data_IF_551901124080
#
_entry.id   IF_551901124080
#
_cell.length_a   1.000
_cell.length_b   1.000
_cell.length_c   1.000
_cell.angle_alpha   90.00
_cell.angle_beta   90.00
_cell.angle_gamma   90.00
#
_symmetry.space_group_name_H-M   'P 1'
#
loop_
_entity.id
_entity.type
_entity.pdbx_description
1 polymer ?
#
# COMPACT_ATOMS: atom_id res chain seq x y z
N UNK A 1 12.78 21.95 -18.85
CA UNK A 1 11.71 23.42 -18.50
C UNK A 1 12.49 23.96 -16.67
N UNK A 2 13.19 25.24 -18.11
CA UNK A 2 14.00 25.78 -17.05
C UNK A 2 13.52 26.81 -15.53
N UNK A 3 12.19 27.02 -16.17
CA UNK A 3 11.26 27.93 -14.75
C UNK A 3 10.85 26.75 -13.34
N UNK A 4 10.74 25.30 -13.96
CA UNK A 4 10.24 24.04 -12.96
C UNK A 4 11.35 24.22 -11.73
N UNK A 5 11.00 24.19 -10.28
CA UNK A 5 12.18 24.10 -9.17
C UNK A 5 10.84 23.11 -8.10
N UNK A 6 11.96 22.28 -7.00
CA UNK A 6 11.47 21.14 -6.78
C UNK A 6 10.07 21.90 -5.80
N UNK A 7 10.44 22.68 -5.11
CA UNK A 7 9.57 23.92 -4.23
C UNK A 7 7.77 23.73 -5.49
N UNK A 8 8.04 23.96 -6.98
CA UNK A 8 6.89 24.19 -7.74
C UNK A 8 6.01 22.60 -7.89
N UNK A 9 6.69 21.76 -7.95
CA UNK A 9 6.43 20.24 -8.00
C UNK A 9 5.86 19.47 -6.60
N UNK A 10 6.48 20.15 -5.61
CA UNK A 10 5.37 19.88 -4.55
C UNK A 10 4.07 20.20 -4.24
N UNK A 11 3.59 21.25 -5.11
CA UNK A 11 2.39 21.00 -5.45
C UNK A 11 1.51 20.78 -6.00
N UNK A 12 0.35 19.64 -5.36
CA UNK A 12 -0.21 18.49 -6.40
C UNK A 12 -0.56 19.21 -7.96
N UNK A 13 -0.32 18.39 -8.88
CA UNK A 13 -0.90 18.93 -10.11
C UNK A 13 -0.72 19.92 -10.65
N UNK A 14 1.34 20.14 -10.80
CA UNK A 14 1.67 21.08 -11.08
C UNK A 14 3.28 21.26 -11.81
N UNK A 15 3.13 19.94 -12.15
CA UNK A 15 4.28 19.32 -13.18
C UNK A 15 3.83 19.76 -15.04
N UNK A 16 5.20 19.94 -15.54
CA UNK A 16 5.23 20.93 -16.38
C UNK A 16 4.81 19.56 -17.65
N UNK A 17 4.21 19.65 -18.69
CA UNK A 17 3.86 18.52 -19.76
C UNK A 17 5.59 17.33 -20.08
N UNK A 18 5.07 16.35 -19.53
CA UNK A 18 6.11 15.20 -19.94
C UNK A 18 6.25 14.49 -21.23
N UNK A 19 7.11 13.80 -21.15
CA UNK A 19 6.81 12.65 -22.47
C UNK A 19 7.44 13.26 -23.62
N UNK A 20 7.80 14.35 -23.69
CA UNK A 20 7.58 15.12 -25.63
C UNK A 20 8.73 14.71 -26.63
N UNK A 21 9.62 13.87 -25.30
CA UNK A 21 10.65 13.47 -25.99
C UNK A 21 11.20 11.60 -26.39
N UNK A 22 10.46 11.47 -24.69
CA UNK A 22 10.74 9.55 -24.82
C UNK A 22 8.88 9.24 -23.82
N UNK A 23 9.24 8.18 -24.42
CA UNK A 23 8.21 7.26 -23.62
C UNK A 23 8.81 6.90 -22.14
N UNK A 24 7.89 6.88 -21.08
CA UNK A 24 8.67 5.96 -19.61
C UNK A 24 8.29 4.85 -19.48
N UNK A 25 8.83 4.02 -19.22
CA UNK A 25 8.44 2.18 -19.19
C UNK A 25 8.87 2.04 -17.74
N UNK A 26 8.22 1.70 -16.75
CA UNK A 26 7.99 1.44 -15.40
C UNK A 26 8.02 -0.23 -15.09
N UNK A 27 9.33 -0.95 -14.51
CA UNK A 27 9.36 -2.39 -14.77
C UNK A 27 9.62 -2.30 -12.74
N UNK A 28 8.44 -3.18 -11.84
CA UNK A 28 8.37 -2.92 -10.79
C UNK A 28 9.60 -4.43 -9.72
N UNK A 29 10.70 -4.27 -9.56
CA UNK A 29 11.54 -5.16 -8.68
C UNK A 29 10.98 -5.74 -7.29
N UNK A 30 9.46 -5.14 -6.95
CA UNK A 30 9.09 -5.17 -5.64
C UNK A 30 7.61 -5.44 -5.76
N UNK A 31 6.22 -6.45 -5.10
CA UNK A 31 5.25 -6.56 -4.96
C UNK A 31 4.68 -5.75 -3.96
N UNK A 32 4.40 -4.80 -4.17
CA UNK A 32 3.84 -3.71 -3.35
C UNK A 32 3.75 -2.20 -3.22
N UNK A 33 4.79 -1.31 -3.89
CA UNK A 33 4.32 -0.30 -4.08
C UNK A 33 3.61 0.27 -5.34
N UNK A 34 3.50 -0.62 -6.12
CA UNK A 34 2.71 -0.60 -7.63
C UNK A 34 2.98 1.15 -8.15
N UNK A 35 4.34 1.54 -8.49
CA UNK A 35 4.60 3.33 -8.63
C UNK A 35 4.51 2.92 -10.15
N UNK A 36 4.74 1.56 -10.79
CA UNK A 36 4.67 1.80 -12.21
C UNK A 36 3.33 1.73 -12.80
N UNK A 37 2.29 1.74 -11.96
CA UNK A 37 0.79 2.36 -12.26
C UNK A 37 0.07 3.64 -11.40
N UNK A 38 1.15 4.29 -10.84
CA UNK A 38 0.53 5.51 -9.92
C UNK A 38 1.25 6.69 -10.41
N UNK A 39 0.49 7.61 -9.95
CA UNK A 39 0.33 9.13 -10.63
C UNK A 39 1.24 9.58 -8.93
N UNK A 40 1.79 9.05 -8.39
CA UNK A 40 3.23 9.95 -7.09
C UNK A 40 4.47 9.00 -6.84
N UNK A 41 5.22 10.11 -6.42
CA UNK A 41 6.31 9.80 -6.28
C UNK A 41 6.81 10.36 -4.98
N UNK A 42 7.02 9.55 -3.92
CA UNK A 42 7.55 10.06 -2.44
C UNK A 42 9.18 10.17 -2.28
N UNK A 43 9.20 11.74 -2.36
CA UNK A 43 10.75 12.01 -2.37
C UNK A 43 11.47 12.61 -0.83
N UNK A 44 12.30 11.90 -0.58
CA UNK A 44 12.84 12.59 1.21
C UNK A 44 13.85 13.20 0.70
N UNK A 45 13.84 14.59 1.82
CA UNK A 45 14.54 15.39 2.13
C UNK A 45 15.45 15.66 3.32
N UNK A 46 16.37 14.33 2.95
CA UNK A 46 17.38 14.47 4.64
C UNK A 46 17.37 15.31 5.21
N UNK A 47 18.06 16.73 4.43
CA UNK A 47 18.59 17.66 5.46
C UNK A 47 17.80 18.14 6.29
N UNK A 48 15.67 18.35 6.15
CA UNK A 48 15.03 18.66 6.46
C UNK A 48 14.43 17.40 7.40
N UNK A 49 14.41 16.38 7.06
CA UNK A 49 13.85 15.28 7.75
C UNK A 49 12.34 14.79 6.77
N UNK A 50 12.02 15.42 6.26
CA UNK A 50 10.58 15.51 5.12
C UNK A 50 10.45 14.79 4.24
N UNK A 51 9.41 14.11 4.32
CA UNK A 51 9.04 13.71 2.69
C UNK A 51 7.71 14.28 2.19
N UNK A 52 8.35 14.62 0.63
CA UNK A 52 7.43 15.18 0.20
C UNK A 52 6.54 14.48 -0.91
N UNK A 53 5.15 13.96 -1.02
CA UNK A 53 4.65 13.41 -1.93
C UNK A 53 4.04 14.12 -2.93
N UNK A 54 4.97 13.92 -3.90
CA UNK A 54 4.69 14.81 -5.26
C UNK A 54 3.68 13.49 -6.18
N UNK A 55 2.02 14.25 -6.56
CA UNK A 55 1.37 13.80 -7.58
C UNK A 55 0.81 14.64 -8.44
N UNK A 56 0.74 14.10 -9.72
CA UNK A 56 0.89 14.47 -11.19
C UNK A 56 0.53 13.31 -11.84
N UNK A 57 -0.62 13.08 -12.94
CA UNK A 57 -0.39 12.33 -13.74
C UNK A 57 0.60 12.41 -15.10
N UNK A 58 1.27 13.30 -14.82
CA UNK A 58 2.33 13.39 -16.17
C UNK A 58 3.50 12.50 -15.45
N UNK A 59 3.68 12.20 -14.01
CA UNK A 59 4.62 11.23 -13.75
C UNK A 59 4.01 9.57 -13.84
N UNK A 60 2.90 9.22 -13.75
CA UNK A 60 2.22 7.79 -14.17
C UNK A 60 2.86 7.22 -15.61
N UNK A 61 3.95 6.19 -15.34
CA UNK A 61 4.72 5.49 -16.77
C UNK A 61 3.54 5.06 -17.75
N UNK A 62 4.30 4.95 -18.90
CA UNK A 62 2.95 5.28 -19.91
C UNK A 62 3.19 3.71 -20.44
N UNK A 63 4.17 2.98 -19.90
CA UNK A 63 4.12 1.55 -20.28
C UNK A 63 4.49 0.50 -18.60
N UNK A 64 3.61 -0.21 -18.25
CA UNK A 64 4.02 -0.83 -16.92
C UNK A 64 4.55 -2.10 -17.90
N UNK A 65 5.60 -2.75 -17.42
CA UNK A 65 5.83 -4.18 -17.00
C UNK A 65 6.00 -4.70 -15.80
N UNK A 66 4.46 -6.11 -15.52
CA UNK A 66 5.05 -6.63 -14.60
C UNK A 66 5.37 -7.80 -14.69
N UNK A 67 7.01 -8.22 -14.64
CA UNK A 67 7.26 -9.63 -14.59
C UNK A 67 7.56 -10.20 -13.42
N UNK A 68 7.52 -11.15 -13.32
CA UNK A 68 7.08 -11.81 -11.40
C UNK A 68 8.81 -12.25 -11.50
N UNK A 69 9.82 -12.79 -13.07
CA UNK A 69 10.90 -13.04 -12.68
C UNK A 69 11.52 -12.19 -11.41
N UNK A 70 11.38 -10.83 -11.50
CA UNK A 70 11.88 -9.87 -11.01
C UNK A 70 12.31 -9.75 -9.24
N UNK A 71 10.89 -10.46 -8.93
CA UNK A 71 10.34 -10.94 -7.58
C UNK A 71 10.85 -11.97 -6.51
N UNK A 72 10.96 -12.93 -8.18
CA UNK A 72 11.59 -14.56 -7.23
C UNK A 72 12.95 -13.90 -6.43
N UNK A 73 13.78 -13.84 -6.61
CA UNK A 73 15.03 -13.82 -5.54
C UNK A 73 14.49 -12.56 -4.20
N UNK A 74 13.15 -12.03 -3.85
CA UNK A 74 13.13 -10.75 -3.21
C UNK A 74 13.48 -11.24 -1.71
N UNK A 75 13.76 -11.27 -0.86
CA UNK A 75 14.25 -11.69 0.80
C UNK A 75 13.00 -11.68 1.26
N UNK A 76 12.47 -12.56 1.95
CA UNK A 76 11.03 -12.81 2.70
C UNK A 76 10.98 -11.91 3.53
N UNK A 77 11.33 -10.99 3.89
CA UNK A 77 11.35 -9.90 4.95
C UNK A 77 10.80 -8.50 4.25
N UNK A 78 11.38 -8.41 2.69
CA UNK A 78 10.79 -7.55 2.02
C UNK A 78 9.26 -8.01 1.75
N UNK A 79 9.15 -9.07 1.07
CA UNK A 79 8.15 -9.78 0.99
C UNK A 79 6.89 -8.98 2.02
N UNK A 80 7.37 -9.88 2.84
CA UNK A 80 6.17 -9.65 4.36
C UNK A 80 5.90 -7.62 4.25
N UNK A 81 7.16 -7.16 4.23
CA UNK A 81 6.47 -5.62 4.13
C UNK A 81 5.62 -5.16 2.82
N UNK A 82 6.03 -5.63 2.10
CA UNK A 82 5.65 -5.07 0.62
C UNK A 82 4.67 -5.81 0.10
N UNK A 83 3.96 -6.79 0.76
CA UNK A 83 2.59 -7.53 0.76
C UNK A 83 1.24 -7.04 1.46
N UNK A 84 2.12 -6.92 2.80
CA UNK A 84 0.87 -5.66 3.75
C UNK A 84 1.06 -4.48 3.00
N UNK A 85 2.01 -4.05 2.40
CA UNK A 85 1.88 -2.27 1.76
C UNK A 85 0.41 -2.23 0.67
N UNK A 86 1.30 -3.77 -0.20
CA UNK A 86 -0.31 -4.00 -1.14
C UNK A 86 -1.73 -4.10 -0.47
N UNK A 87 -1.50 -4.70 0.66
CA UNK A 87 -3.34 -5.04 1.38
C UNK A 87 -3.36 -3.99 1.77
N UNK A 88 -2.45 -3.19 2.40
CA UNK A 88 -3.04 -1.86 3.28
C UNK A 88 -3.72 -0.72 1.79
N UNK A 89 -3.08 -0.32 0.47
CA UNK A 89 -3.47 -0.26 -0.65
C UNK A 89 -4.75 -0.23 -1.19
N UNK A 90 -4.92 -1.79 -1.20
CA UNK A 90 -6.24 -2.27 -1.54
C UNK A 90 -7.56 -2.30 -0.31
N UNK A 91 -7.15 -1.96 0.66
CA UNK A 91 -8.09 -1.79 1.70
C UNK A 91 -8.87 -0.24 1.54
N UNK A 92 -7.42 0.30 1.55
CA UNK A 92 -7.21 1.93 1.88
C UNK A 92 -7.97 2.60 0.74
N UNK A 93 -7.84 1.42 -0.77
CA UNK A 93 -8.64 1.88 -1.78
C UNK A 93 -10.10 1.72 -1.84
N UNK A 94 -10.47 0.78 -1.64
CA UNK A 94 -11.61 0.46 -0.93
C UNK A 94 -12.51 0.72 -0.23
N UNK A 95 -12.26 1.64 0.84
CA UNK A 95 -12.87 2.27 1.92
C UNK A 95 -12.80 4.12 1.96
N UNK A 96 -11.93 4.51 0.89
CA UNK A 96 -11.53 5.39 0.55
C UNK A 96 -13.54 6.07 0.10
N UNK A 97 -13.59 7.17 0.53
CA UNK A 97 -14.81 8.76 0.54
C UNK A 97 -14.65 8.57 -1.18
N UNK A 98 -13.49 8.60 -1.84
CA UNK A 98 -13.21 8.20 -3.39
C UNK A 98 -13.46 7.19 -3.61
N UNK A 99 -13.67 6.12 -3.59
CA UNK A 99 -14.45 4.81 -4.12
C UNK A 99 -15.14 5.14 -5.03
N UNK A 100 -15.23 4.13 -6.12
CA UNK A 100 -15.78 3.82 -7.38
C UNK A 100 -16.40 2.57 -7.92
N UNK A 101 -17.45 2.50 -8.82
CA UNK A 101 -17.55 1.12 -9.51
C UNK A 101 -16.12 0.64 -10.48
N UNK A 102 -15.34 1.80 -10.89
CA UNK A 102 -14.07 1.66 -11.50
C UNK A 102 -13.16 0.75 -10.40
N UNK A 103 -13.11 1.41 -9.19
CA UNK A 103 -11.87 1.17 -8.26
C UNK A 103 -12.12 0.41 -7.21
N UNK A 104 -13.38 -0.23 -7.05
CA UNK A 104 -13.75 -1.08 -6.02
C UNK A 104 -13.70 -2.40 -6.99
N UNK A 105 -14.10 -2.84 -8.17
CA UNK A 105 -13.36 -4.31 -8.54
C UNK A 105 -11.90 -4.66 -8.18
N UNK A 106 -10.87 -3.58 -8.93
CA UNK A 106 -9.74 -3.72 -8.58
C UNK A 106 -8.96 -3.89 -7.35
N UNK A 107 -9.94 -3.21 -6.07
CA UNK A 107 -9.35 -3.07 -4.75
C UNK A 107 -9.77 -4.23 -3.91
N UNK A 108 -10.79 -5.13 -4.36
CA UNK A 108 -11.50 -6.47 -3.89
C UNK A 108 -10.71 -7.26 -3.96
N UNK A 109 -10.44 -7.44 -5.87
CA UNK A 109 -9.79 -7.98 -6.30
C UNK A 109 -8.43 -8.57 -5.88
N UNK A 110 -7.44 -6.96 -5.58
CA UNK A 110 -6.52 -7.12 -5.04
C UNK A 110 -6.25 -7.86 -3.16
N UNK A 111 -7.27 -7.39 -3.04
CA UNK A 111 -7.08 -8.10 -1.23
C UNK A 111 -7.59 -9.12 -1.26
N UNK A 112 -8.25 -10.11 -2.00
CA UNK A 112 -8.42 -11.51 -1.90
C UNK A 112 -7.17 -12.17 -2.84
N UNK A 113 -6.69 -11.85 -3.41
CA UNK A 113 -5.41 -12.53 -3.98
C UNK A 113 -4.43 -12.21 -2.89
N UNK A 114 -4.27 -11.16 -2.25
CA UNK A 114 -3.27 -10.85 -0.99
C UNK A 114 -3.67 -11.98 0.18
N UNK A 115 -5.25 -12.11 0.47
CA UNK A 115 -5.49 -13.36 1.53
C UNK A 115 -5.14 -14.63 1.36
N UNK A 116 -5.11 -15.10 -0.35
CA UNK A 116 -4.81 -16.39 -0.55
C UNK A 116 -3.39 -16.26 -0.75
N UNK A 117 -2.64 -15.57 -1.30
CA UNK A 117 -1.21 -15.90 -1.47
C UNK A 117 -0.18 -15.35 -0.86
N UNK A 118 -0.25 -14.38 0.12
CA UNK A 118 0.28 -13.56 0.83
C UNK A 118 1.65 -14.47 1.93
N UNK A 119 0.95 -15.15 2.31
CA UNK A 119 1.43 -16.47 3.27
C UNK A 119 2.32 -17.36 2.40
N UNK A 120 2.28 -18.19 1.43
CA UNK A 120 2.83 -18.83 0.91
C UNK A 120 4.11 -18.38 -0.59
N UNK A 121 3.90 -16.69 -0.37
CA UNK A 121 4.55 -16.18 -1.10
C UNK A 121 5.89 -15.44 -0.14
N UNK A 122 5.37 -15.54 0.99
CA UNK A 122 6.73 -15.31 2.12
C UNK A 122 7.38 -16.50 2.21
N UNK A 123 6.51 -17.76 2.28
CA UNK A 123 7.57 -19.03 2.50
C UNK A 123 7.81 -19.27 0.63
N UNK A 124 7.85 -18.45 -0.04
CA UNK A 124 9.20 -18.53 -1.29
C UNK A 124 8.44 -19.61 -2.33
N UNK A 125 6.90 -19.55 -2.51
CA UNK A 125 6.19 -20.54 -3.13
C UNK A 125 6.18 -19.54 -4.44
N UNK A 126 6.68 -19.71 -5.55
CA UNK A 126 7.05 -18.85 -6.89
C UNK A 126 5.70 -18.83 -7.57
N UNK A 127 4.72 -19.31 -7.61
CA UNK A 127 3.67 -19.05 -8.13
C UNK A 127 2.98 -18.26 -7.35
N UNK A 128 2.93 -18.34 -5.99
CA UNK A 128 2.37 -17.41 -4.95
C UNK A 128 2.58 -15.69 -5.04
N UNK A 129 4.17 -15.66 -5.42
CA UNK A 129 4.76 -14.34 -5.48
C UNK A 129 5.00 -13.61 -7.17
N UNK A 130 4.51 -14.48 -7.31
CA UNK A 130 3.64 -13.99 -9.61
C UNK A 130 2.13 -13.82 -8.88
N UNK A 131 1.87 -14.43 -8.06
CA UNK A 131 -0.05 -13.92 -8.17
C UNK A 131 0.31 -12.31 -6.83
N UNK A 132 0.60 -12.22 -6.09
CA UNK A 132 1.41 -11.16 -5.46
C UNK A 132 1.56 -10.21 -6.28
N UNK A 133 2.22 -10.67 -6.96
CA UNK A 133 2.99 -9.20 -8.03
C UNK A 133 1.77 -8.58 -9.00
N UNK A 134 0.90 -9.65 -9.63
CA UNK A 134 -0.33 -9.16 -10.49
C UNK A 134 -0.95 -8.59 -9.03
N UNK A 135 -1.52 -8.65 -7.58
CA UNK A 135 -2.36 -8.29 -6.98
C UNK A 135 -1.49 -6.56 -6.75
N UNK A 136 -0.45 -6.58 -6.29
CA UNK A 136 0.22 -5.12 -6.12
C UNK A 136 -0.30 -4.44 -7.02
N UNK A 137 -0.14 -4.83 -8.03
CA UNK A 137 -0.65 -3.83 -9.57
C UNK A 137 -1.89 -3.43 -9.36
N UNK A 138 -2.75 -4.72 -9.37
CA UNK A 138 -4.29 -4.18 -9.21
C UNK A 138 -4.41 -2.93 -7.89
N UNK A 139 -4.03 -3.24 -6.69
CA UNK A 139 -3.93 -2.71 -5.81
C UNK A 139 -3.60 -0.91 -6.38
N UNK A 140 -2.27 -0.88 -7.23
CA UNK A 140 -1.85 0.13 -7.62
C UNK A 140 -3.26 1.51 -7.75
N UNK A 141 -3.68 -0.02 -9.19
CA UNK A 141 -4.74 0.69 -9.78
C UNK A 141 -6.19 1.14 -9.61
N UNK A 142 -6.26 1.12 -7.96
CA UNK A 142 -6.96 0.80 -7.26
C UNK A 142 -6.98 2.32 -6.79
N UNK A 143 -5.38 2.50 -6.14
CA UNK A 143 -5.43 3.39 -4.72
C UNK A 143 -5.11 4.56 -5.78
N UNK A 144 -4.93 4.93 -6.81
CA UNK A 144 -3.85 5.63 -7.65
C UNK A 144 -5.56 6.77 -8.29
N UNK A 145 -6.45 5.84 -8.03
CA UNK A 145 -7.93 6.81 -8.59
C UNK A 145 -8.58 7.19 -7.22
N UNK A 146 -8.71 6.12 -6.20
CA UNK A 146 -9.29 6.04 -5.18
C UNK A 146 -8.76 6.89 -4.24
N UNK A 147 -7.58 7.27 -4.13
CA UNK A 147 -6.49 7.63 -2.95
C UNK A 147 -6.29 7.00 -1.91
N UNK A 148 -5.20 7.33 -1.02
CA UNK A 148 -5.16 6.48 0.82
C UNK A 148 -5.64 7.26 1.57
N UNK A 149 -5.84 6.48 3.00
CA UNK A 149 -6.40 6.59 4.53
C UNK A 149 -5.34 7.78 5.20
N UNK A 150 -5.86 6.91 6.43
CA UNK A 150 -4.80 7.32 7.62
C UNK A 150 -3.51 6.50 7.63
N UNK A 151 -3.57 5.03 7.17
CA UNK A 151 -2.87 4.20 7.54
C UNK A 151 -1.37 4.73 6.35
N UNK A 152 -1.25 5.11 5.39
CA UNK A 152 -0.07 5.60 5.12
C UNK A 152 -0.01 7.19 5.51
N UNK A 153 -0.84 7.81 5.75
CA UNK A 153 -0.91 8.98 6.18
C UNK A 153 0.25 9.30 7.76
N UNK A 154 0.00 8.07 8.36
CA UNK A 154 0.55 7.92 9.81
C UNK A 154 2.04 7.47 9.35
N UNK A 155 2.39 6.79 8.21
CA UNK A 155 3.61 5.45 7.85
C UNK A 155 4.31 6.19 7.04
N UNK A 156 4.01 7.65 6.43
CA UNK A 156 4.45 8.65 5.73
C UNK A 156 4.73 9.39 6.67
N UNK A 157 4.16 10.07 7.88
CA UNK A 157 4.89 10.92 9.03
C UNK A 157 5.89 10.10 9.58
N UNK A 158 5.61 9.50 10.33
CA UNK A 158 6.63 8.38 10.89
C UNK A 158 7.83 8.05 10.10
N UNK A 159 8.01 7.54 8.99
CA UNK A 159 8.94 7.42 8.43
C UNK A 159 9.89 8.51 7.85
N UNK A 160 9.61 9.93 8.46
CA UNK A 160 9.99 11.02 8.31
C UNK A 160 10.47 11.35 9.52
N UNK A 161 10.04 11.24 10.56
CA UNK A 161 10.23 12.20 11.72
C UNK A 161 11.21 11.46 12.53
N UNK A 162 11.63 10.46 12.15
CA UNK A 162 12.98 9.35 13.15
C UNK A 162 14.44 9.35 12.09
N UNK A 163 15.48 10.09 12.58
CA UNK A 163 16.28 9.89 11.99
C UNK A 163 17.53 8.83 12.72
N UNK A 164 17.03 8.25 13.68
CA UNK A 164 17.45 7.12 14.28
C UNK A 164 16.84 5.62 14.31
N UNK A 165 16.27 5.38 12.86
CA UNK A 165 14.81 4.03 13.40
C UNK A 165 14.01 3.94 12.07
N UNK A 166 15.00 3.71 10.88
CA UNK A 166 13.99 3.79 9.36
C UNK A 166 12.89 2.55 9.90
N UNK A 167 12.25 2.93 10.18
CA UNK A 167 10.78 1.60 10.04
C UNK A 167 10.24 1.62 8.19
N UNK A 168 10.85 0.25 8.02
CA UNK A 168 10.49 0.38 6.06
C UNK A 168 8.68 0.38 6.12
N UNK A 169 8.58 1.45 5.22
CA UNK A 169 7.30 1.58 4.92
C UNK A 169 5.74 0.92 5.05
N UNK A 170 5.99 -0.47 4.71
CA UNK A 170 4.79 -1.29 4.35
C UNK A 170 4.83 -2.33 6.25
N UNK A 171 6.20 -2.01 6.97
CA UNK A 171 5.82 -2.88 8.20
C UNK A 171 5.31 -1.78 8.80
N UNK A 172 5.16 0.11 8.61
CA UNK A 172 4.74 0.83 9.38
C UNK A 172 3.11 0.80 9.18
N UNK A 173 2.82 0.80 7.83
CA UNK A 173 1.72 0.12 7.42
C UNK A 173 0.88 -1.16 8.17
N UNK A 174 1.54 -1.70 8.17
CA UNK A 174 1.63 -3.59 8.62
C UNK A 174 0.94 -3.30 10.05
N UNK A 175 1.68 -2.70 10.97
CA UNK A 175 1.34 -1.98 12.26
C UNK A 175 0.00 -1.44 12.48
N UNK A 176 0.06 -0.13 12.00
CA UNK A 176 -1.58 0.48 11.91
C UNK A 176 -2.58 0.43 11.21
N UNK A 177 -2.55 -0.89 10.10
CA UNK A 177 -3.69 -1.18 9.81
C UNK A 177 -4.92 -1.83 11.12
N UNK A 178 -4.37 -2.33 11.56
CA UNK A 178 -5.38 -3.31 12.41
C UNK A 178 -5.61 -1.80 13.04
N UNK A 179 -5.20 -0.95 13.81
CA UNK A 179 -5.48 0.27 15.20
C UNK A 179 -6.37 1.07 13.56
N UNK A 180 -6.35 1.35 12.74
CA UNK A 180 -7.43 2.74 11.87
C UNK A 180 -8.82 1.77 11.24
N UNK A 181 -8.60 0.10 10.84
CA UNK A 181 -9.57 -0.09 10.72
C UNK A 181 -10.54 -0.24 12.03
N UNK A 182 -9.94 -0.57 12.78
CA UNK A 182 -10.69 -0.17 14.23
C UNK A 182 -11.74 1.32 14.43
N UNK A 183 -10.72 2.05 14.46
CA UNK A 183 -10.91 3.45 14.31
C UNK A 183 -12.12 3.95 12.85
N UNK A 184 -11.73 3.49 11.96
CA UNK A 184 -12.61 3.99 10.68
C UNK A 184 -14.10 3.30 11.03
N UNK A 185 -13.98 2.23 11.77
CA UNK A 185 -15.18 1.46 12.26
C UNK A 185 -16.35 2.08 12.56
N UNK A 186 -16.02 3.10 13.15
CA UNK A 186 -16.85 3.94 13.81
C UNK A 186 -17.95 5.17 13.11
N UNK A 187 -17.33 4.78 11.99
CA UNK A 187 -17.65 5.50 10.74
C UNK A 187 -19.03 4.42 10.25
N UNK A 188 -20.17 4.49 10.21
CA UNK A 188 -21.31 3.48 9.38
C UNK A 188 -20.87 2.49 7.94
N UNK A 189 -20.27 3.72 7.13
CA UNK A 189 -20.14 2.91 5.75
C UNK A 189 -18.98 2.59 5.63
N UNK A 190 -17.72 2.88 6.28
CA UNK A 190 -16.30 2.37 6.43
C UNK A 190 -16.71 0.79 7.39
N UNK A 191 -17.10 0.82 8.36
CA UNK A 191 -17.72 -0.55 9.16
C UNK A 191 -18.29 -1.43 7.83
N UNK A 192 -19.58 -1.41 7.29
CA UNK A 192 -20.04 -1.57 6.25
C UNK A 192 -19.22 -2.40 5.56
N UNK A 193 -17.78 -1.59 4.65
CA UNK A 193 -17.03 -2.07 3.73
C UNK A 193 -15.98 -3.09 4.17
N UNK A 194 -15.71 -2.93 5.41
CA UNK A 194 -14.87 -3.75 5.98
C UNK A 194 -15.44 -5.08 6.09
N UNK A 195 -16.52 -5.23 7.52
CA UNK A 195 -17.40 -6.16 7.09
C UNK A 195 -17.31 -7.00 5.25
N UNK A 196 -18.04 -6.12 4.55
CA UNK A 196 -17.84 -6.76 3.02
C UNK A 196 -16.77 -7.54 2.30
N UNK A 197 -15.09 -6.90 3.04
CA UNK A 197 -13.85 -7.79 2.88
C UNK A 197 -13.80 -8.79 3.71
N UNK A 198 -14.22 -8.46 4.80
CA UNK A 198 -14.22 -9.92 5.66
C UNK A 198 -15.29 -11.16 5.24
N UNK A 199 -16.14 -10.97 4.67
CA UNK A 199 -16.66 -11.45 3.63
C UNK A 199 -16.35 -12.60 2.64
N UNK A 200 -15.99 -11.68 1.83
CA UNK A 200 -15.26 -11.86 0.93
C UNK A 200 -14.17 -12.69 0.49
N UNK A 201 -13.37 -12.19 2.06
CA UNK A 201 -12.24 -13.55 1.74
C UNK A 201 -12.65 -14.38 2.91
N UNK A 202 -13.72 -15.11 2.87
CA UNK A 202 -14.29 -15.67 3.65
C UNK A 202 -14.35 -16.23 5.44
N UNK A 203 -13.85 -15.01 5.93
CA UNK A 203 -13.87 -14.65 7.10
C UNK A 203 -15.65 -14.97 7.83
N UNK A 204 -15.99 -15.31 9.08
CA UNK A 204 -17.00 -15.82 10.05
C UNK A 204 -17.34 -14.11 10.54
N UNK A 205 -18.29 -14.51 11.06
CA UNK A 205 -18.78 -13.45 11.97
C UNK A 205 -20.71 -13.09 11.33
N UNK A 206 -21.27 -13.10 12.40
CA UNK A 206 -22.93 -12.72 12.34
C UNK A 206 -23.37 -11.13 12.21
N UNK A 207 -22.20 -10.73 12.60
CA UNK A 207 -22.60 -9.01 12.27
C UNK A 207 -21.49 -7.89 11.59
N UNK A 208 -21.58 -7.12 11.53
CA UNK A 208 -20.54 -6.08 10.55
C UNK A 208 -19.71 -6.09 11.75
N UNK A 209 -19.80 -5.53 12.78
CA UNK A 209 -18.73 -5.61 14.23
C UNK A 209 -17.91 -7.08 14.12
N UNK A 210 -19.00 -7.83 13.93
CA UNK A 210 -18.00 -9.49 14.60
C UNK A 210 -17.17 -9.67 13.16
N UNK A 211 -17.62 -9.11 11.63
CA UNK A 211 -16.75 -9.70 11.03
C UNK A 211 -15.59 -8.62 10.27
N UNK A 212 -16.00 -7.50 10.94
CA UNK A 212 -14.65 -6.70 11.20
C UNK A 212 -13.71 -7.09 11.75
N UNK A 213 -13.92 -7.47 13.04
CA UNK A 213 -12.64 -8.27 14.45
C UNK A 213 -12.02 -9.35 13.78
N UNK A 214 -13.17 -9.95 13.39
CA UNK A 214 -12.31 -11.09 12.46
C UNK A 214 -11.00 -10.45 10.79
N UNK A 215 -11.54 -9.74 10.46
CA UNK A 215 -10.71 -8.98 9.47
C UNK A 215 -9.33 -8.22 10.54
N UNK A 216 -9.86 -7.80 11.43
CA UNK A 216 -8.64 -7.65 12.13
C UNK A 216 -7.47 -8.22 12.83
N UNK A 217 -8.35 -9.83 13.32
CA UNK A 217 -7.60 -10.79 13.73
C UNK A 217 -6.87 -11.48 12.76
N UNK A 218 -7.09 -11.56 11.63
CA UNK A 218 -6.58 -12.13 10.24
C UNK A 218 -5.33 -11.51 10.38
N UNK A 219 -5.82 -9.95 9.81
CA UNK A 219 -4.28 -9.04 9.97
C UNK A 219 -3.26 -9.13 10.43
N UNK A 220 -3.52 -9.66 12.13
CA UNK A 220 -3.02 -9.06 12.97
C UNK A 220 -2.32 -10.80 13.03
N UNK A 221 -2.66 -12.03 12.51
CA UNK A 221 -2.18 -13.40 12.05
C UNK A 221 -1.00 -13.28 11.08
N UNK A 222 -1.35 -12.54 10.14
CA UNK A 222 -0.16 -12.30 9.09
C UNK A 222 0.77 -11.57 9.46
N UNK A 223 0.70 -10.69 10.11
CA UNK A 223 1.76 -10.09 11.04
C UNK A 223 2.55 -10.66 11.34
N UNK A 224 1.73 -11.77 12.81
CA UNK A 224 2.40 -12.88 13.32
C UNK A 224 3.10 -13.66 12.87
N UNK A 225 2.12 -14.34 11.56
CA UNK A 225 3.00 -14.92 10.63
C UNK A 225 4.87 -14.72 10.13
N UNK A 226 4.41 -13.62 9.81
CA UNK A 226 5.49 -12.91 8.90
C UNK A 226 6.63 -12.33 9.72
N UNK A 227 6.18 -12.55 11.21
CA UNK A 227 7.55 -12.09 12.08
C UNK A 227 7.57 -10.36 11.97
N UNK A 228 6.33 -9.76 11.72
CA UNK A 228 5.92 -8.11 11.26
C UNK A 228 6.13 -8.20 12.78
N UNK A 229 7.28 -6.98 13.50
CA UNK A 229 7.33 -6.43 14.47
C UNK A 229 5.83 -5.44 15.24
N UNK A 230 5.62 -6.02 16.51
CA UNK A 230 4.12 -5.44 17.22
C UNK A 230 3.66 -3.48 17.25
N UNK A 231 5.19 -2.89 17.54
CA UNK A 231 5.60 -1.64 18.05
C UNK A 231 6.84 -1.10 16.99
N UNK A 232 6.57 0.09 17.18
CA UNK A 232 7.48 1.11 16.83
C UNK A 232 9.12 0.92 17.49
N UNK A 233 8.61 0.42 19.01
CA UNK A 233 10.08 0.45 19.50
C UNK A 233 10.92 -0.44 19.52
N UNK A 234 10.42 -2.09 18.62
CA UNK A 234 11.48 -2.77 18.39
C UNK A 234 12.29 -2.35 16.89
N UNK A 235 12.13 -0.78 16.22
CA UNK A 235 13.13 -0.53 15.42
C UNK A 235 13.95 0.95 16.22
N UNK A 236 13.97 0.98 17.64
CA UNK A 236 14.45 1.82 18.44
C UNK A 236 13.69 3.58 18.64
N UNK A 237 12.85 3.15 17.84
CA UNK A 237 11.66 4.87 18.20
C UNK A 237 11.33 4.78 19.59
N UNK A 238 12.46 5.52 20.54
CA UNK A 238 11.68 6.34 21.33
C UNK A 238 10.73 6.94 21.28
N UNK A 239 9.67 7.20 22.48
CA UNK A 239 8.83 8.06 22.52
C UNK A 239 9.84 9.81 22.65
#
# INVERSE_FOLDING_TARGET
>A
HPETTFATLCTPFSFPKLRTKAKFCAIPSTSGTATEVTAFSVITDYAKGIKYPLADFEITPDIAIVDPALVATLPVKQVAYTGMDALTHAIEAYVSTLNSPFTDPLAIKAIEMVFDYLPASYDMDMDAREQMHYAQCLAGQAFSNALLGIVHSMAHKTGAAFSTGHIPHGCANAIYLPYVIKYNSHEPEAMRRYADIARRVGLGGTSEKSQVNALIEKIESFNRYMNIPKTRKEFGVNE
#
